data_IF_083368024212
#
_entry.id   IF_083368024212
#
_cell.length_a   1.000
_cell.length_b   1.000
_cell.length_c   1.000
_cell.angle_alpha   90.00
_cell.angle_beta   90.00
_cell.angle_gamma   90.00
#
_symmetry.space_group_name_H-M   'P 1'
#
loop_
_entity.id
_entity.type
_entity.pdbx_description
1 polymer ?
#
# COMPACT_ATOMS: atom_id res chain seq x y z
N UNK A 1 13.27 -7.48 4.22
CA UNK A 1 13.77 -6.50 4.57
C UNK A 1 15.90 -6.62 4.49
N UNK A 2 15.75 -7.19 5.23
CA UNK A 2 17.36 -7.84 5.65
C UNK A 2 18.32 -7.65 4.14
N UNK A 3 17.95 -7.96 3.18
CA UNK A 3 18.82 -8.89 2.15
C UNK A 3 18.66 -7.39 1.03
N UNK A 4 18.23 -6.48 0.97
CA UNK A 4 18.42 -5.29 0.77
C UNK A 4 19.56 -4.79 0.60
N UNK A 5 20.29 -3.92 -0.35
CA UNK A 5 21.34 -3.50 -0.67
C UNK A 5 21.64 -1.83 -0.70
N UNK A 6 20.14 -1.41 -0.70
CA UNK A 6 19.84 -0.42 -0.77
C UNK A 6 20.14 0.59 -2.50
N UNK A 7 20.76 -0.17 -3.37
CA UNK A 7 21.28 -0.15 -4.43
C UNK A 7 20.02 1.27 -5.55
N UNK A 8 18.93 1.41 -4.75
CA UNK A 8 18.17 2.38 -5.39
C UNK A 8 16.94 2.31 -7.01
N UNK A 9 17.39 1.03 -7.87
CA UNK A 9 17.28 0.73 -8.83
C UNK A 9 15.99 0.47 -8.85
N UNK A 10 14.72 0.01 -7.80
CA UNK A 10 13.45 0.01 -7.42
C UNK A 10 12.75 1.52 -7.28
N UNK A 11 13.19 2.65 -7.14
CA UNK A 11 12.99 3.95 -6.68
C UNK A 11 13.47 4.73 -8.05
N UNK A 12 14.50 3.99 -8.94
CA UNK A 12 14.55 4.60 -10.28
C UNK A 12 13.49 4.57 -11.33
N UNK A 13 12.61 3.09 -11.23
CA UNK A 13 11.95 2.56 -12.08
C UNK A 13 10.64 2.80 -11.69
N UNK A 14 10.34 3.08 -10.16
CA UNK A 14 8.92 3.53 -10.35
C UNK A 14 8.37 4.62 -10.82
N UNK A 15 6.99 4.33 -11.55
CA UNK A 15 6.13 5.51 -12.11
C UNK A 15 5.69 6.38 -11.58
N UNK A 16 5.42 6.41 -9.79
CA UNK A 16 4.63 7.13 -8.96
C UNK A 16 5.87 7.93 -8.45
N UNK A 17 7.30 7.59 -8.42
CA UNK A 17 8.82 8.22 -7.84
C UNK A 17 8.89 9.28 -9.50
N UNK A 18 9.27 8.65 -10.38
CA UNK A 18 9.46 9.19 -12.19
C UNK A 18 8.13 10.52 -11.52
N UNK A 19 7.09 10.56 -11.77
CA UNK A 19 6.33 11.38 -11.86
C UNK A 19 6.31 12.46 -10.86
N UNK A 20 7.15 12.18 -9.68
CA UNK A 20 7.26 13.26 -8.43
C UNK A 20 6.34 13.11 -7.37
N UNK A 21 5.44 12.24 -7.46
CA UNK A 21 4.91 11.47 -6.02
C UNK A 21 5.60 11.21 -4.73
N UNK A 22 5.04 11.12 -3.60
CA UNK A 22 6.14 10.61 -2.57
C UNK A 22 6.37 9.19 -2.32
N UNK A 23 6.68 9.06 -3.59
CA UNK A 23 7.20 7.38 -3.01
C UNK A 23 8.52 6.98 -3.83
N UNK A 24 9.37 6.40 -2.53
CA UNK A 24 10.37 5.43 -3.04
C UNK A 24 10.70 4.26 -2.45
N UNK A 25 10.51 2.94 -3.25
CA UNK A 25 10.28 1.57 -2.97
C UNK A 25 11.84 1.43 -1.74
N UNK A 26 12.74 2.09 -2.10
CA UNK A 26 14.27 1.67 -1.36
C UNK A 26 13.35 2.49 0.12
N UNK A 27 13.11 3.35 0.32
CA UNK A 27 12.41 4.24 1.29
C UNK A 27 11.83 2.89 2.00
N UNK A 28 10.83 2.28 1.75
CA UNK A 28 9.76 1.94 2.27
C UNK A 28 10.50 0.06 3.18
N UNK A 29 11.87 -0.15 2.05
CA UNK A 29 12.43 -1.20 2.40
C UNK A 29 13.15 -0.72 3.69
N UNK A 30 13.66 0.29 3.77
CA UNK A 30 14.51 0.78 4.29
C UNK A 30 14.08 0.79 6.18
N UNK A 31 13.16 1.98 5.79
CA UNK A 31 12.02 2.06 7.04
C UNK A 31 11.43 0.90 7.74
N UNK A 32 11.00 0.02 7.21
CA UNK A 32 10.69 -1.73 7.99
C UNK A 32 11.41 -1.95 8.44
N UNK A 33 12.90 -2.19 7.29
CA UNK A 33 13.91 -2.80 8.55
C UNK A 33 14.11 -2.22 9.75
N UNK A 34 14.74 -0.73 9.18
CA UNK A 34 15.02 0.24 10.83
C UNK A 34 14.07 -0.08 11.58
N UNK A 35 12.94 0.15 11.87
CA UNK A 35 11.32 -0.10 12.28
C UNK A 35 11.94 -1.79 13.21
N UNK A 36 11.78 -2.70 12.27
CA UNK A 36 12.00 -4.15 12.84
C UNK A 36 12.97 -3.80 13.81
N UNK A 37 14.45 -3.53 13.56
CA UNK A 37 15.36 -3.76 14.50
C UNK A 37 15.10 -2.52 15.68
N UNK A 38 14.92 -1.56 15.56
CA UNK A 38 14.29 -1.21 16.95
C UNK A 38 13.00 -2.02 17.53
N UNK A 39 12.06 -2.29 17.17
CA UNK A 39 11.36 -3.06 17.84
C UNK A 39 11.88 -4.75 18.31
N UNK A 40 12.73 -4.77 17.87
CA UNK A 40 13.63 -6.38 18.29
C UNK A 40 14.19 -5.62 19.11
N UNK A 41 15.36 -4.46 19.64
CA UNK A 41 15.82 -3.96 21.05
C UNK A 41 14.91 -3.97 22.24
N UNK A 42 13.88 -3.23 21.49
CA UNK A 42 12.47 -3.26 22.82
C UNK A 42 12.37 -4.47 23.11
N UNK A 43 11.64 -5.41 22.56
CA UNK A 43 11.60 -6.84 22.98
C UNK A 43 12.59 -7.85 23.63
N UNK A 44 13.95 -7.22 23.37
CA UNK A 44 14.53 -7.97 23.97
C UNK A 44 15.09 -7.44 25.79
N UNK A 45 14.37 -6.30 25.76
CA UNK A 45 15.11 -5.24 26.90
C UNK A 45 13.26 -5.51 27.63
N UNK A 46 12.35 -5.44 27.20
CA UNK A 46 11.13 -6.01 27.82
C UNK A 46 10.19 -6.77 26.78
N UNK A 47 9.57 -7.10 27.88
CA UNK A 47 8.64 -8.57 27.11
C UNK A 47 7.11 -7.86 26.49
N UNK A 48 6.62 -6.60 27.44
CA UNK A 48 5.27 -6.35 26.82
C UNK A 48 5.59 -4.43 26.61
N UNK A 49 6.07 -4.20 25.74
CA UNK A 49 6.85 -2.41 25.99
C UNK A 49 5.30 -1.76 24.71
N UNK A 50 4.92 -0.75 25.86
CA UNK A 50 4.11 0.39 24.97
C UNK A 50 4.47 0.75 23.75
N UNK A 51 4.13 0.41 22.54
CA UNK A 51 4.85 0.65 21.03
C UNK A 51 4.18 2.20 21.14
N UNK A 52 4.99 3.28 21.37
CA UNK A 52 4.39 4.45 20.54
C UNK A 52 4.57 4.54 19.48
N UNK A 53 5.90 4.00 18.37
CA UNK A 53 6.12 4.48 16.97
C UNK A 53 5.88 3.56 16.55
N UNK A 54 4.62 3.67 15.26
CA UNK A 54 4.39 2.57 14.98
C UNK A 54 4.95 2.45 13.09
N UNK A 55 4.93 1.64 12.45
CA UNK A 55 6.07 2.08 10.70
C UNK A 55 5.14 2.64 9.85
N UNK A 56 3.39 2.69 10.29
CA UNK A 56 2.70 3.61 9.65
C UNK A 56 2.61 4.86 10.46
N UNK A 57 2.66 6.07 9.63
CA UNK A 57 2.65 7.73 10.07
C UNK A 57 4.26 7.47 10.75
N UNK A 58 5.01 6.94 11.13
CA UNK A 58 5.81 7.40 12.09
C UNK A 58 7.15 7.39 10.82
N UNK A 59 6.77 6.42 10.36
CA UNK A 59 8.10 6.30 9.43
C UNK A 59 7.84 6.30 7.89
N UNK A 60 6.18 5.44 7.32
CA UNK A 60 5.92 5.49 6.15
C UNK A 60 4.11 6.05 6.28
N UNK A 61 4.39 7.32 5.39
CA UNK A 61 3.16 8.15 5.48
C UNK A 61 2.08 7.24 4.39
N UNK A 62 1.00 8.23 4.75
CA UNK A 62 -0.34 7.12 4.37
C UNK A 62 -0.32 7.66 2.89
N UNK A 63 0.45 8.89 2.18
CA UNK A 63 0.64 9.74 1.35
C UNK A 63 1.53 8.86 0.12
N UNK A 64 2.47 7.77 0.78
CA UNK A 64 3.46 7.35 0.34
C UNK A 64 2.79 5.91 -0.35
N UNK A 65 1.95 5.53 0.62
CA UNK A 65 1.64 4.12 0.30
C UNK A 65 0.12 4.16 -1.04
N UNK A 66 -0.04 4.74 -0.44
CA UNK A 66 -1.21 5.35 -1.55
C UNK A 66 -0.95 5.93 -3.17
N UNK A 67 0.47 6.69 -3.13
CA UNK A 67 0.88 6.96 -4.54
C UNK A 67 1.37 5.59 -5.40
N UNK A 68 1.39 4.32 -4.79
CA UNK A 68 1.71 2.65 -5.14
C UNK A 68 0.52 3.09 -6.55
N UNK A 69 1.27 2.63 -7.38
CA UNK A 69 0.09 2.16 -8.63
C UNK A 69 0.06 0.63 -8.67
N UNK A 70 0.71 -0.09 -7.68
CA UNK A 70 0.57 -1.56 -7.99
C UNK A 70 1.21 -2.43 -9.06
N UNK A 71 2.29 -1.44 -9.77
CA UNK A 71 2.34 -2.41 -11.29
C UNK A 71 3.97 -3.17 -10.85
N UNK A 72 4.38 -3.42 -10.41
CA UNK A 72 5.58 -4.54 -9.79
C UNK A 72 7.07 -3.98 -10.59
N UNK A 73 6.99 -3.18 -11.06
CA UNK A 73 8.61 -2.77 -11.44
C UNK A 73 9.08 -2.25 -10.70
N UNK A 74 9.30 -1.85 -9.45
CA UNK A 74 10.20 -2.01 -8.57
C UNK A 74 10.51 -3.86 -7.96
N UNK A 75 9.42 -4.59 -8.03
CA UNK A 75 10.05 -6.25 -7.46
C UNK A 75 11.20 -6.60 -8.88
N UNK A 76 10.25 -6.13 -10.78
CA UNK A 76 11.20 -6.51 -11.30
C UNK A 76 12.72 -5.69 -11.73
N UNK A 77 12.85 -4.82 -11.07
CA UNK A 77 13.75 -3.94 -11.09
C UNK A 77 15.29 -4.49 -10.24
N UNK A 78 14.66 -4.95 -9.08
CA UNK A 78 15.60 -5.72 -8.17
C UNK A 78 16.15 -7.07 -7.61
N UNK A 79 17.88 -6.57 -8.92
CA UNK A 79 18.52 -7.88 -9.36
C UNK A 79 18.75 -9.26 -8.33
N UNK A 80 17.40 -9.45 -7.01
CA UNK A 80 18.00 -10.05 -5.80
C UNK A 80 15.95 -10.42 -5.52
N UNK A 81 15.47 -10.08 -6.09
CA UNK A 81 14.15 -10.19 -6.44
C UNK A 81 12.89 -9.70 -5.20
N UNK A 82 13.45 -8.63 -4.53
CA UNK A 82 12.61 -8.57 -3.02
C UNK A 82 11.36 -7.06 -3.66
N UNK A 83 10.35 -7.76 -2.67
CA UNK A 83 8.98 -7.26 -3.41
C UNK A 83 8.82 -6.00 -2.43
N UNK A 84 8.99 -4.83 -2.49
CA UNK A 84 8.62 -3.77 -1.35
C UNK A 84 7.10 -3.37 -1.68
N UNK A 85 6.45 -4.15 -3.01
CA UNK A 85 4.78 -3.77 -3.41
C UNK A 85 3.87 -4.92 -2.18
N UNK A 86 4.76 -5.94 -1.54
CA UNK A 86 4.12 -6.27 -0.64
C UNK A 86 3.57 -6.00 1.05
N UNK A 87 4.65 -4.88 1.33
CA UNK A 87 4.90 -4.23 2.44
C UNK A 87 3.86 -3.04 2.28
N UNK A 88 3.41 -2.67 1.15
CA UNK A 88 2.56 -1.17 0.81
C UNK A 88 0.98 -2.29 1.06
N UNK A 89 1.17 -3.22 0.19
CA UNK A 89 -0.29 -3.56 0.14
C UNK A 89 -0.97 -4.53 1.30
N UNK A 90 0.13 -5.06 2.36
CA UNK A 90 -0.01 -5.17 3.47
C UNK A 90 -0.23 -3.92 4.82
N UNK A 91 0.24 -2.81 4.30
CA UNK A 91 -0.21 -1.76 5.00
C UNK A 91 -1.37 -1.41 4.59
N UNK A 92 -2.23 -1.37 3.13
CA UNK A 92 -3.20 -1.02 3.28
C UNK A 92 -4.21 -1.34 3.82
N UNK A 93 -4.19 -3.06 3.48
CA UNK A 93 -4.94 -3.99 4.35
C UNK A 93 -4.67 -4.13 5.71
N UNK A 94 -3.91 -3.31 6.14
CA UNK A 94 -4.10 -2.46 7.66
C UNK A 94 -4.89 -1.76 8.05
N UNK A 95 -4.58 -0.18 6.71
CA UNK A 95 -5.32 0.76 7.12
C UNK A 95 -7.33 0.53 6.76
N UNK A 96 -7.21 -0.24 5.74
CA UNK A 96 -8.66 -0.79 5.21
C UNK A 96 -8.99 -1.39 6.22
N UNK A 97 -8.44 -2.73 6.85
CA UNK A 97 -9.45 -3.90 7.66
C UNK A 97 -9.32 -3.21 8.99
N UNK A 98 -8.38 -2.92 9.89
CA UNK A 98 -8.09 -2.80 11.04
C UNK A 98 -8.54 -1.66 11.39
N UNK A 99 -7.76 -0.40 10.68
CA UNK A 99 -8.27 1.17 11.31
C UNK A 99 -9.79 1.61 10.20
N UNK A 100 -10.50 1.06 10.23
CA UNK A 100 -11.75 1.32 8.55
C UNK A 100 -11.43 2.52 8.08
N UNK A 101 -10.07 3.54 7.82
CA UNK A 101 -9.77 4.69 7.40
C UNK A 101 -9.20 4.94 6.56
N UNK A 102 -10.07 3.93 5.03
CA UNK A 102 -9.55 4.31 4.00
C UNK A 102 -10.45 5.55 3.81
N UNK A 103 -9.87 6.27 2.09
CA UNK A 103 -10.46 7.65 2.07
C UNK A 103 -11.93 7.27 1.54
N UNK A 104 -12.82 8.22 1.91
CA UNK A 104 -14.38 7.96 1.84
C UNK A 104 -14.82 7.94 0.56
N UNK A 105 -14.34 8.15 -0.25
CA UNK A 105 -14.83 7.73 -1.98
C UNK A 105 -14.52 6.46 -1.79
N UNK A 106 -13.04 5.49 -1.40
CA UNK A 106 -12.85 3.78 -1.58
C UNK A 106 -14.09 3.81 -0.55
N UNK A 107 -14.77 4.03 0.25
CA UNK A 107 -15.40 2.84 1.03
C UNK A 107 -16.98 3.04 0.74
N UNK A 108 -17.27 3.95 -0.24
CA UNK A 108 -18.51 4.33 -0.86
C UNK A 108 -18.50 3.01 -2.05
N UNK A 109 -16.83 3.56 -3.33
CA UNK A 109 -17.10 2.50 -3.70
C UNK A 109 -16.89 1.11 -3.41
N UNK A 110 -16.39 0.16 -2.32
CA UNK A 110 -16.63 -0.85 -1.43
C UNK A 110 -18.07 -1.12 -1.04
N UNK A 111 -18.56 -0.47 -0.25
CA UNK A 111 -20.18 -0.73 -0.09
C UNK A 111 -21.19 -0.59 -1.46
N UNK A 112 -20.57 -0.60 -2.41
CA UNK A 112 -21.39 -0.18 -3.76
C UNK A 112 -20.97 -1.33 -4.48
N UNK A 113 -19.59 -2.31 -4.98
CA UNK A 113 -19.38 -3.25 -4.88
C UNK A 113 -20.12 -4.68 -4.35
N UNK A 114 -20.28 -4.20 -2.84
CA UNK A 114 -21.00 -5.50 -1.97
C UNK A 114 -22.30 -5.27 -1.70
N UNK A 115 -22.70 -4.32 -2.36
CA UNK A 115 -24.51 -4.42 -2.77
C UNK A 115 -24.79 -4.30 -4.12
N UNK A 116 -24.14 -3.97 -4.94
CA UNK A 116 -24.44 -3.79 -6.32
C UNK A 116 -23.75 -4.33 -7.22
N UNK A 117 -22.22 -4.75 -7.02
CA UNK A 117 -21.59 -5.75 -7.66
C UNK A 117 -21.14 -4.75 -8.71
N UNK A 118 -21.23 -3.25 -8.33
CA UNK A 118 -20.83 -2.31 -9.66
C UNK A 118 -19.65 -1.38 -8.73
N UNK A 119 -18.62 -0.21 -9.08
CA UNK A 119 -18.33 0.29 -8.03
C UNK A 119 -19.31 2.05 -8.04
N UNK A 120 -20.50 1.87 -9.02
CA UNK A 120 -21.32 2.69 -8.67
C UNK A 120 -22.73 2.48 -8.30
N UNK A 121 -23.29 3.75 -8.08
CA UNK A 121 -24.82 3.28 -7.15
C UNK A 121 -26.23 2.97 -8.62
N UNK A 122 -25.47 1.98 -9.12
CA UNK A 122 -26.61 1.34 -9.88
C UNK A 122 -27.32 0.46 -10.16
N UNK A 123 -28.65 -0.20 -10.25
CA UNK A 123 -29.34 -1.57 -9.57
C UNK A 123 -28.65 -2.43 -10.59
N UNK A 124 -28.59 -3.52 -10.60
CA UNK A 124 -27.97 -4.72 -11.43
C UNK A 124 -28.67 -5.00 -12.69
N UNK A 125 -29.83 -4.41 -12.66
CA UNK A 125 -30.87 -4.60 -13.64
C UNK A 125 -30.26 -3.90 -14.85
N UNK A 126 -29.79 -2.52 -14.65
CA UNK A 126 -29.20 -1.19 -15.36
C UNK A 126 -28.13 -1.51 -16.31
N UNK A 127 -27.45 -2.58 -16.08
CA UNK A 127 -26.32 -3.05 -16.41
C UNK A 127 -26.19 -3.41 -17.93
N UNK A 128 -26.94 -3.41 -18.41
CA UNK A 128 -27.39 -3.63 -19.83
C UNK A 128 -28.11 -2.72 -20.29
N UNK A 129 -28.48 -1.52 -20.41
CA UNK A 129 -29.41 -0.45 -20.67
C UNK A 129 -28.71 -0.10 -21.96
N UNK A 130 -27.45 0.49 -21.55
CA UNK A 130 -27.05 1.03 -22.65
C UNK A 130 -26.83 -0.02 -24.10
N UNK A 131 -27.08 -0.67 -24.21
CA UNK A 131 -27.34 -1.88 -25.39
C UNK A 131 -28.60 -2.14 -25.69
N UNK A 132 -29.80 -1.93 -24.74
CA UNK A 132 -30.90 -1.45 -25.28
C UNK A 132 -31.30 -0.21 -26.36
N UNK A 133 -31.03 0.96 -25.77
CA UNK A 133 -30.92 2.15 -26.16
C UNK A 133 -29.86 2.32 -27.88
N UNK A 134 -29.47 1.55 -27.80
CA UNK A 134 -28.68 1.56 -29.36
C UNK A 134 -29.26 0.82 -29.95
N UNK A 135 -30.54 0.12 -30.26
CA UNK A 135 -31.11 -0.67 -30.96
C UNK A 135 -32.41 0.17 -31.37
#
# INVERSE_FOLDING_TARGET
>A
AYSCTECGRCTEECPANLTGKKLSPRKIMMDTRDRAEEYGEILDKNKNPDIENFLLDSYITREEINACTSCNACTEACPININPLEIILELRRYIALEESKAPNEWNMMFQNIETNFSPWKFPIEDRFKWNKENK
#
